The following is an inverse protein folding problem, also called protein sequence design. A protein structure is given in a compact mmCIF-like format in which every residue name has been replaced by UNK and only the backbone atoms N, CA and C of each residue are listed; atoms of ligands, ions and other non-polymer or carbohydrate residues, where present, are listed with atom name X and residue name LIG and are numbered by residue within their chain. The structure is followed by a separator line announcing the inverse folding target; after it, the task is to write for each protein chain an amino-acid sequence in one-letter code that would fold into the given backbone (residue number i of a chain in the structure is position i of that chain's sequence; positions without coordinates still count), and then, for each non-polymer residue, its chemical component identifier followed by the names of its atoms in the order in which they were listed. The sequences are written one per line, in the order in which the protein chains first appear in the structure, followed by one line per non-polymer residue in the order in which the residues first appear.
data_IF_143163231894
#
_entry.id   IF_143163231894
#
_cell.length_a   1.000
_cell.length_b   1.000
_cell.length_c   1.000
_cell.angle_alpha   90.00
_cell.angle_beta   90.00
_cell.angle_gamma   90.00
#
_symmetry.space_group_name_H-M   'P 1'
#
loop_
_entity.id
_entity.type
_entity.pdbx_description
1 polymer ?
#
# COMPACT_ATOMS: atom_id res chain seq x y z
N UNK A 1 -6.77 -2.18 13.89
CA UNK A 1 -5.38 -3.24 13.06
C UNK A 1 -4.72 -3.73 14.24
N UNK A 2 -4.30 -4.31 15.46
CA UNK A 2 -3.51 -4.90 15.86
C UNK A 2 -4.14 -6.53 15.73
N UNK A 3 -3.18 -7.58 15.57
CA UNK A 3 -1.58 -7.65 15.72
C UNK A 3 -1.31 -7.20 14.32
N UNK A 4 -1.45 -7.18 13.36
CA UNK A 4 -0.95 -6.64 11.66
C UNK A 4 -0.14 -4.82 12.06
N UNK A 5 -1.43 -4.32 12.85
CA UNK A 5 -0.65 -2.82 12.80
C UNK A 5 -0.82 -2.15 14.19
N UNK A 6 0.31 -1.29 15.43
CA UNK A 6 0.03 -1.54 16.43
C UNK A 6 -0.33 0.04 16.63
N UNK A 7 -0.20 0.67 18.03
CA UNK A 7 -0.70 2.11 18.68
C UNK A 7 0.82 2.21 17.98
N UNK A 8 1.41 3.38 17.23
CA UNK A 8 3.11 4.37 16.92
C UNK A 8 3.16 3.87 15.92
N UNK A 9 2.98 2.45 15.27
CA UNK A 9 3.30 2.37 13.75
C UNK A 9 2.88 3.11 13.19
N UNK A 10 4.56 3.18 12.20
CA UNK A 10 4.37 3.92 10.78
C UNK A 10 3.91 3.42 9.45
N UNK A 11 2.89 3.44 8.95
CA UNK A 11 2.91 2.48 7.67
C UNK A 11 3.00 3.80 6.31
N UNK A 12 3.11 3.33 5.35
CA UNK A 12 3.25 4.07 4.14
C UNK A 12 1.99 3.50 3.70
N UNK A 13 1.43 4.40 2.39
CA UNK A 13 0.26 3.85 1.80
C UNK A 13 0.62 4.55 0.15
N UNK A 14 -0.09 3.66 -0.83
CA UNK A 14 0.32 4.35 -2.11
C UNK A 14 -1.15 4.31 -2.07
N UNK A 15 -1.11 5.71 -3.12
CA UNK A 15 -2.98 6.09 -3.56
C UNK A 15 -3.15 5.44 -4.81
N UNK A 16 -4.73 5.04 -4.56
CA UNK A 16 -5.30 4.55 -5.73
C UNK A 16 -6.56 4.46 -5.68
N UNK A 17 -7.33 4.46 -7.13
CA UNK A 17 -8.20 4.25 -7.05
C UNK A 17 -9.63 3.02 -6.50
N UNK A 18 -10.39 3.33 -6.23
CA UNK A 18 -10.98 1.83 -5.16
C UNK A 18 -11.35 1.17 -6.07
N UNK A 19 -11.87 1.14 -7.31
CA UNK A 19 -11.31 -0.02 -8.56
C UNK A 19 -10.63 -0.92 -8.79
N UNK A 20 -9.44 -0.47 -8.32
CA UNK A 20 -8.29 -1.11 -8.06
C UNK A 20 -7.82 -2.20 -6.65
N UNK A 21 -8.94 -1.71 -5.94
CA UNK A 21 -8.73 -2.32 -4.52
C UNK A 21 -8.85 -4.08 -4.46
N UNK A 22 -8.72 -4.86 -3.84
CA UNK A 22 -8.53 -6.18 -3.63
C UNK A 22 -8.80 -6.63 -2.31
N UNK A 23 -9.45 -8.76 -2.64
CA UNK A 23 -9.59 -8.68 -1.16
C UNK A 23 -7.93 -9.13 -0.48
N UNK A 24 -8.10 -8.51 0.55
CA UNK A 24 -6.75 -8.81 1.35
C UNK A 24 -6.17 -7.49 2.12
N UNK A 25 -6.18 -6.27 0.69
CA UNK A 25 -5.68 -5.54 0.72
C UNK A 25 -5.89 -4.29 2.62
N UNK A 26 -5.30 -3.95 3.05
CA UNK A 26 -5.68 -2.83 4.06
C UNK A 26 -5.25 -1.78 3.51
N UNK A 27 -6.22 -1.43 3.51
CA UNK A 27 -7.16 0.12 2.92
C UNK A 27 -7.27 1.67 4.30
N UNK A 28 -6.66 2.57 3.73
CA UNK A 28 -6.56 3.95 4.63
C UNK A 28 -8.11 4.43 3.48
N UNK A 29 -9.05 5.04 4.29
CA UNK A 29 -10.01 5.58 4.04
C UNK A 29 -11.07 6.80 4.89
N UNK A 30 -11.78 7.63 4.54
CA UNK A 30 -12.34 8.35 5.06
C UNK A 30 -13.66 8.32 5.37
N UNK A 31 -14.65 8.48 6.28
CA UNK A 31 -15.82 7.88 6.37
C UNK A 31 -16.86 8.87 7.80
N UNK A 32 -16.39 10.35 7.82
CA UNK A 32 -16.84 11.15 8.64
C UNK A 32 -18.13 10.87 9.24
N UNK A 33 -19.50 10.81 7.81
CA UNK A 33 -21.14 10.60 8.59
C UNK A 33 -21.32 8.94 9.10
N UNK A 34 -20.05 7.99 8.94
CA UNK A 34 -20.04 6.97 9.80
C UNK A 34 -19.32 6.75 10.96
N UNK A 35 -18.44 7.87 11.27
CA UNK A 35 -17.54 7.69 12.59
C UNK A 35 -17.67 8.87 13.26
N UNK A 36 -17.93 9.84 12.86
CA UNK A 36 -18.08 11.14 13.68
C UNK A 36 -16.91 11.82 13.89
N UNK A 37 -15.56 11.50 13.34
CA UNK A 37 -14.97 12.40 13.37
C UNK A 37 -13.94 12.39 11.83
N UNK A 38 -13.47 13.73 11.79
CA UNK A 38 -12.86 14.22 10.57
C UNK A 38 -11.24 13.44 10.55
N UNK A 39 -11.32 12.28 9.87
CA UNK A 39 -9.75 11.28 9.69
C UNK A 39 -9.81 10.23 8.62
N UNK A 40 -8.44 9.26 9.09
CA UNK A 40 -8.49 8.53 8.51
C UNK A 40 -8.55 7.34 9.34
N UNK A 41 -9.53 6.44 8.29
CA UNK A 41 -9.46 4.74 9.21
C UNK A 41 -8.51 4.02 8.64
N UNK A 42 -8.49 2.60 9.03
CA UNK A 42 -7.71 1.42 8.30
C UNK A 42 -8.38 0.18 8.73
N UNK A 43 -8.83 -0.14 7.83
CA UNK A 43 -9.40 -1.61 7.61
C UNK A 43 -9.05 -2.77 6.49
N UNK A 44 -9.41 -4.00 6.60
CA UNK A 44 -8.95 -5.28 5.60
C UNK A 44 -10.02 -5.27 4.76
N UNK A 45 -9.85 -5.54 3.76
CA UNK A 45 -10.56 -5.88 2.82
C UNK A 45 -11.33 -6.91 2.71
N UNK A 46 -12.26 -7.37 3.47
CA UNK A 46 -13.08 -8.55 3.08
C UNK A 46 -13.79 -9.52 1.48
N UNK A 47 -14.60 -8.18 1.41
CA UNK A 47 -15.57 -8.52 -0.06
C UNK A 47 -15.74 -7.33 -0.66
N UNK A 48 -15.63 -7.32 -2.42
CA UNK A 48 -15.28 -6.18 -3.29
C UNK A 48 -16.63 -6.85 -4.04
N UNK A 49 -16.93 -5.94 -4.75
CA UNK A 49 -18.52 -6.16 -5.33
C UNK A 49 -18.36 -7.30 -6.15
N UNK A 50 -19.98 -7.81 -5.90
CA UNK A 50 -20.78 -9.34 -6.29
C UNK A 50 -20.17 -10.34 -5.42
N UNK A 51 -19.54 -10.25 -4.20
CA UNK A 51 -18.50 -10.68 -3.58
C UNK A 51 -20.01 -11.42 -2.26
N UNK A 52 -20.48 -12.60 -2.03
CA UNK A 52 -21.68 -12.66 -0.98
C UNK A 52 -20.44 -13.45 0.50
N UNK A 53 -20.34 -12.32 1.43
CA UNK A 53 -19.50 -12.51 2.56
C UNK A 53 -20.69 -12.68 3.67
N UNK A 54 -20.09 -13.99 4.17
CA UNK A 54 -20.93 -14.85 5.55
C UNK A 54 -20.13 -14.79 6.55
N UNK A 55 -20.59 -14.55 7.95
CA UNK A 55 -20.27 -15.06 9.14
C UNK A 55 -21.58 -15.88 10.02
N UNK A 56 -21.38 -16.80 10.62
CA UNK A 56 -19.71 -17.32 10.61
C UNK A 56 -20.33 -18.92 10.34
N UNK A 57 -19.08 -19.69 9.46
CA UNK A 57 -19.62 -20.81 8.76
C UNK A 57 -18.71 -21.69 9.97
N UNK A 58 -19.09 -23.08 10.01
CA UNK A 58 -18.64 -23.77 10.79
C UNK A 58 -18.40 -23.95 12.45
N UNK A 59 -17.63 -24.70 12.66
CA UNK A 59 -18.30 -25.17 15.37
C UNK A 59 -17.09 -24.66 15.94
N UNK A 60 -17.11 -23.87 16.99
CA UNK A 60 -16.31 -24.20 17.92
C UNK A 60 -15.50 -22.95 17.72
N UNK A 61 -13.89 -23.22 17.83
CA UNK A 61 -12.83 -22.88 17.14
C UNK A 61 -12.82 -22.93 15.71
N UNK A 62 -13.20 -23.73 14.67
CA UNK A 62 -13.06 -23.49 13.53
C UNK A 62 -14.30 -22.62 12.83
N UNK A 63 -14.90 -21.60 13.35
CA UNK A 63 -15.54 -21.01 12.85
C UNK A 63 -15.26 -19.52 12.01
N UNK A 64 -15.57 -19.46 11.28
CA UNK A 64 -14.85 -18.45 9.94
C UNK A 64 -15.81 -17.77 9.51
N UNK A 65 -14.98 -16.36 8.44
CA UNK A 65 -16.02 -16.04 7.87
C UNK A 65 -15.81 -16.50 6.47
N UNK A 66 -16.63 -16.59 5.54
CA UNK A 66 -16.67 -17.01 4.49
C UNK A 66 -17.16 -16.06 3.17
N UNK A 67 -16.12 -16.42 2.21
CA UNK A 67 -16.29 -15.31 1.61
C UNK A 67 -16.78 -16.44 -0.26
N UNK A 68 -17.83 -15.92 -1.01
CA UNK A 68 -18.70 -16.87 -1.63
C UNK A 68 -18.38 -18.64 -1.26
N UNK A 69 -18.84 -18.66 -0.61
CA UNK A 69 -18.84 -20.24 -0.08
C UNK A 69 -17.60 -20.71 0.66
N UNK A 70 -16.46 -19.64 0.76
CA UNK A 70 -15.46 -20.39 0.80
C UNK A 70 -14.98 -19.94 2.18
N UNK A 71 -14.15 -20.67 3.19
CA UNK A 71 -13.76 -20.15 4.10
C UNK A 71 -12.66 -19.64 4.16
N UNK A 72 -12.87 -18.60 4.80
CA UNK A 72 -11.49 -17.44 4.48
C UNK A 72 -10.33 -17.82 5.54
N UNK A 73 -9.04 -17.71 4.76
CA UNK A 73 -7.94 -17.65 5.96
C UNK A 73 -7.40 -16.40 6.30
N UNK A 74 -6.94 -16.30 7.87
CA UNK A 74 -7.38 -15.09 8.30
C UNK A 74 -5.94 -15.03 9.15
N UNK A 75 -4.41 -15.49 8.41
CA UNK A 75 -3.42 -15.33 9.39
C UNK A 75 -3.16 -14.24 10.04
N UNK A 76 -3.98 -13.02 9.78
CA UNK A 76 -3.89 -11.52 10.47
C UNK A 76 -4.91 -11.81 11.19
N UNK A 77 -5.46 -12.08 11.71
CA UNK A 77 -6.75 -12.34 13.12
C UNK A 77 -6.13 -13.31 14.41
N UNK A 78 -6.10 -12.85 15.55
CA UNK A 78 -5.61 -13.36 16.73
C UNK A 78 -6.89 -14.99 16.28
N UNK A 79 -6.25 -15.87 16.76
CA UNK A 79 -7.05 -17.11 16.74
C UNK A 79 -8.27 -17.21 17.48
N UNK A 80 -8.39 -16.73 18.72
CA UNK A 80 -9.58 -16.60 20.12
C UNK A 80 -10.83 -15.79 19.07
N UNK A 81 -10.53 -15.00 17.89
CA UNK A 81 -11.33 -13.98 17.99
C UNK A 81 -11.91 -13.74 16.33
N UNK A 82 -11.30 -14.87 15.66
CA UNK A 82 -11.71 -15.00 14.07
C UNK A 82 -13.35 -15.31 14.01
N UNK A 83 -13.50 -15.69 15.15
CA UNK A 83 -14.98 -15.57 14.93
C UNK A 83 -15.84 -15.17 16.33
N UNK A 84 -14.99 -14.49 17.06
CA UNK A 84 -15.51 -13.28 18.60
C UNK A 84 -15.47 -12.37 18.93
N UNK A 85 -15.54 -11.21 17.50
CA UNK A 85 -15.81 -10.09 17.84
C UNK A 85 -16.96 -9.56 17.90
N UNK A 86 -16.50 -8.26 19.06
CA UNK A 86 -18.23 -7.61 19.56
C UNK A 86 -18.87 -7.16 18.57
N UNK A 87 -19.57 -7.93 19.14
CA UNK A 87 -21.60 -8.08 18.38
C UNK A 87 -21.46 -8.79 17.42
N UNK A 88 -21.02 -10.16 17.45
CA UNK A 88 -21.34 -11.28 16.79
C UNK A 88 -23.05 -11.51 16.52
N UNK A 89 -23.26 -10.51 15.72
CA UNK A 89 -24.64 -10.83 14.85
C UNK A 89 -24.00 -11.60 13.77
N UNK A 90 -24.56 -12.98 13.62
CA UNK A 90 -24.87 -13.20 12.23
C UNK A 90 -24.61 -12.75 10.65
N UNK A 91 -23.98 -12.59 9.53
CA UNK A 91 -24.50 -11.76 9.18
C UNK A 91 -23.86 -12.41 7.60
N UNK A 92 -24.81 -11.68 6.47
CA UNK A 92 -24.77 -12.01 4.91
C UNK A 92 -25.32 -11.55 4.36
N UNK A 93 -24.20 -10.95 3.62
CA UNK A 93 -23.84 -9.70 2.82
C UNK A 93 -23.67 -9.62 1.64
N UNK A 94 -24.13 -9.80 0.36
CA UNK A 94 -24.14 -9.16 -1.08
C UNK A 94 -22.97 -8.02 -1.17
N UNK A 95 -22.24 -7.65 -1.47
CA UNK A 95 -21.59 -6.91 -1.53
C UNK A 95 -21.95 -6.34 -3.10
N UNK A 96 -22.44 -4.81 -3.47
CA UNK A 96 -22.75 -4.20 -4.35
C UNK A 96 -21.99 -3.82 -4.91
N UNK A 97 -21.26 -3.41 -6.66
CA UNK A 97 -20.60 -3.10 -7.49
C UNK A 97 -20.26 -1.96 -7.25
N UNK A 98 -19.03 -1.51 -7.14
CA UNK A 98 -18.45 -0.21 -6.80
C UNK A 98 -18.44 -0.05 -5.01
N UNK A 99 -18.70 -1.00 -4.18
CA UNK A 99 -18.58 -1.15 -2.60
C UNK A 99 -17.53 -2.38 -2.16
N UNK A 100 -17.32 -1.68 -1.36
CA UNK A 100 -16.19 -2.77 -0.44
C UNK A 100 -16.56 -3.36 1.03
N UNK A 101 -16.93 -4.46 2.26
CA UNK A 101 -16.89 -5.00 3.14
C UNK A 101 -15.71 -5.30 3.49
N UNK A 102 -15.45 -4.20 4.70
CA UNK A 102 -14.20 -4.55 5.47
C UNK A 102 -14.02 -4.56 7.12
N UNK A 103 -13.08 -5.46 7.21
CA UNK A 103 -13.14 -5.56 8.85
C UNK A 103 -11.88 -5.08 8.90
N UNK A 104 -12.18 -4.94 10.34
CA UNK A 104 -10.64 -4.97 11.21
C UNK A 104 -10.12 -6.38 11.46
N UNK A 105 -8.87 -6.48 11.37
CA UNK A 105 -8.02 -6.86 12.17
C UNK A 105 -7.97 -7.84 13.24
N UNK A 106 -8.09 -6.44 14.40
CA UNK A 106 -8.31 -6.54 15.83
C UNK A 106 -10.22 -7.39 15.60
N UNK A 107 -10.71 -8.27 15.54
CA UNK A 107 -12.28 -8.19 15.49
C UNK A 107 -12.70 -7.66 16.52
N UNK A 108 -12.35 -8.39 17.99
CA UNK A 108 -13.45 -7.51 18.91
C UNK A 108 -12.83 -6.22 19.51
N UNK A 109 -12.34 -5.42 18.93
CA UNK A 109 -12.09 -4.32 18.84
C UNK A 109 -12.19 -3.04 17.97
N UNK A 110 -12.85 -3.65 16.80
CA UNK A 110 -13.31 -2.83 15.49
C UNK A 110 -14.58 -2.79 15.30
N UNK A 111 -15.15 -1.28 15.27
CA UNK A 111 -16.30 -1.03 14.64
C UNK A 111 -15.91 -0.47 13.02
N UNK A 112 -16.38 -1.64 12.53
CA UNK A 112 -15.77 -1.91 10.72
C UNK A 112 -17.49 -1.94 10.48
N UNK A 113 -17.35 -2.31 9.37
CA UNK A 113 -18.16 -3.44 8.06
C UNK A 113 -19.17 -3.78 9.00
N UNK A 114 -19.63 -4.80 10.06
CA UNK A 114 -20.34 -5.35 11.02
C UNK A 114 -21.12 -4.23 11.95
N UNK A 115 -20.64 -3.28 12.02
CA UNK A 115 -21.08 -2.28 13.44
C UNK A 115 -22.05 -1.41 12.68
N UNK A 116 -22.36 -1.27 11.22
CA UNK A 116 -23.41 -0.54 10.45
C UNK A 116 -24.00 -1.85 9.61
N UNK A 117 -25.18 -2.72 9.53
CA UNK A 117 -25.11 -3.73 8.55
C UNK A 117 -26.35 -3.14 8.22
N UNK A 118 -27.29 -2.10 9.35
CA UNK A 118 -28.58 -1.55 8.73
C UNK A 118 -28.25 -0.35 7.86
N UNK A 119 -27.18 -0.11 7.52
CA UNK A 119 -26.61 0.75 6.45
C UNK A 119 -26.39 0.24 5.33
N UNK A 120 -27.03 -0.37 4.45
CA UNK A 120 -26.51 -0.73 2.78
C UNK A 120 -25.54 -1.95 3.56
N UNK A 121 -26.09 -2.74 4.38
CA UNK A 121 -25.15 -4.00 4.35
C UNK A 121 -23.76 -3.98 5.29
N UNK A 122 -23.95 -3.26 5.45
CA UNK A 122 -21.98 -1.95 6.49
C UNK A 122 -21.06 -2.02 4.92
N UNK A 123 -21.81 -2.20 3.73
CA UNK A 123 -20.55 -1.78 3.02
C UNK A 123 -20.03 -0.24 2.57
N UNK A 124 -19.16 0.03 2.50
CA UNK A 124 -18.71 1.48 1.67
C UNK A 124 -18.39 1.38 0.33
N UNK A 125 -18.27 2.57 -0.05
CA UNK A 125 -18.40 3.05 -1.54
C UNK A 125 -17.10 2.86 -1.87
N UNK A 126 -16.63 2.70 -2.86
CA UNK A 126 -14.63 2.55 -3.19
C UNK A 126 -14.40 3.69 -3.30
N UNK A 127 -15.31 5.15 -3.29
CA UNK A 127 -15.01 6.36 -3.74
C UNK A 127 -14.36 6.89 -2.40
N UNK A 128 -14.48 6.28 -1.16
CA UNK A 128 -14.39 6.82 0.05
C UNK A 128 -12.35 6.90 0.56
N UNK A 129 -11.99 5.00 -0.39
CA UNK A 129 -10.65 5.12 -0.33
C UNK A 129 -9.71 5.97 -0.67
N UNK A 130 -8.58 6.09 0.05
CA UNK A 130 -7.43 7.27 0.05
C UNK A 130 -6.43 6.86 -0.30
N UNK A 131 -5.84 4.98 -0.19
CA UNK A 131 -4.47 4.53 -0.69
C UNK A 131 -4.96 3.43 0.16
N UNK A 132 -3.57 2.15 -0.23
CA UNK A 132 -3.59 1.04 -0.17
C UNK A 132 -2.63 0.88 0.78
N UNK A 133 -2.50 0.19 1.58
CA UNK A 133 -1.06 0.47 2.48
C UNK A 133 -0.50 -0.79 2.31
N UNK A 134 1.27 -0.22 1.76
CA UNK A 134 2.08 -1.08 1.18
C UNK A 134 2.76 -2.00 2.54
N UNK A 135 2.75 -3.34 2.39
CA UNK A 135 3.59 -4.10 3.51
C UNK A 135 4.75 -4.39 3.03
N UNK A 136 4.90 -4.26 1.15
CA UNK A 136 6.30 -4.90 1.01
C UNK A 136 7.41 -3.65 0.59
N UNK A 137 8.38 -3.16 1.54
CA UNK A 137 9.23 -1.98 0.99
C UNK A 137 10.13 -2.41 0.36
N UNK A 138 10.85 -3.72 -0.19
CA UNK A 138 11.86 -4.00 -0.60
C UNK A 138 11.94 -3.08 -2.37
N UNK A 139 10.62 -3.39 -3.24
CA UNK A 139 10.51 -2.49 -4.35
C UNK A 139 10.90 -1.29 -4.18
N UNK A 140 10.12 -0.21 -3.14
CA UNK A 140 10.75 1.19 -3.31
C UNK A 140 11.61 1.17 -2.63
N UNK A 141 12.01 0.71 -2.14
CA UNK A 141 13.63 0.77 -1.12
C UNK A 141 15.11 0.54 -2.78
N UNK A 142 14.93 -0.53 -3.03
CA UNK A 142 15.55 -0.92 -4.55
C UNK A 142 15.51 0.30 -5.39
N UNK A 143 14.74 1.13 -5.50
CA UNK A 143 14.79 1.24 -6.60
C UNK A 143 14.86 3.34 -6.01
N UNK A 144 14.97 3.46 -5.00
CA UNK A 144 15.55 4.54 -4.11
C UNK A 144 16.75 4.46 -4.21
N UNK A 145 17.36 2.73 -3.68
CA UNK A 145 18.94 3.04 -3.37
C UNK A 145 19.47 3.51 -5.37
N UNK A 146 18.88 2.09 -5.89
CA UNK A 146 19.35 2.34 -7.07
C UNK A 146 19.00 3.61 -8.34
N UNK A 147 18.15 4.47 -7.77
CA UNK A 147 18.42 6.37 -8.42
C UNK A 147 19.55 6.90 -7.54
N UNK A 148 19.57 6.97 -5.99
CA UNK A 148 21.00 6.90 -5.63
C UNK A 148 22.28 7.18 -5.77
N UNK A 149 22.40 5.77 -6.66
CA UNK A 149 23.87 5.66 -6.74
C UNK A 149 23.87 6.36 -8.37
N UNK A 150 22.88 5.91 -8.76
CA UNK A 150 22.75 6.51 -10.22
C UNK A 150 23.06 8.17 -10.42
N UNK A 151 22.54 8.90 -9.84
CA UNK A 151 23.03 10.44 -9.47
C UNK A 151 24.77 10.38 -8.52
N UNK A 152 24.71 9.44 -8.08
CA UNK A 152 26.53 9.17 -7.49
C UNK A 152 27.07 9.41 -8.75
N UNK A 153 26.83 8.15 -9.89
CA UNK A 153 27.33 7.48 -10.83
C UNK A 153 27.60 9.13 -11.75
N UNK A 154 26.56 9.42 -12.17
CA UNK A 154 26.50 10.89 -13.10
C UNK A 154 27.79 11.91 -13.02
N UNK A 155 27.34 12.20 -11.12
CA UNK A 155 27.89 13.43 -10.80
C UNK A 155 29.53 13.07 -11.15
N UNK A 156 29.91 11.89 -10.54
CA UNK A 156 31.52 11.21 -10.61
C UNK A 156 31.99 11.24 -11.83
N UNK A 157 31.04 11.32 -13.12
CA UNK A 157 31.02 10.83 -14.48
C UNK A 157 31.16 12.67 -14.46
N UNK A 158 30.56 13.30 -14.47
CA UNK A 158 30.84 14.87 -14.76
C UNK A 158 31.65 15.38 -14.41
N UNK A 159 32.16 15.15 -13.08
CA UNK A 159 33.86 15.46 -12.55
C UNK A 159 35.07 15.22 -13.45
N UNK A 160 34.96 14.11 -13.74
CA UNK A 160 35.70 13.30 -14.17
C UNK A 160 35.95 13.20 -15.77
N UNK A 161 34.88 14.24 -16.27
CA UNK A 161 34.39 14.64 -17.47
C UNK A 161 34.97 16.14 -17.56
N UNK A 162 35.01 17.02 -16.95
CA UNK A 162 35.32 18.46 -16.37
C UNK A 162 36.98 18.37 -16.39
N UNK A 163 37.42 17.06 -15.13
CA UNK A 163 38.64 16.86 -15.46
C UNK A 163 39.07 17.20 -16.71
N UNK A 164 39.35 15.69 -17.26
CA UNK A 164 39.60 15.57 -18.50
C UNK A 164 39.90 16.26 -19.78
N UNK A 165 38.31 17.79 -19.56
CA UNK A 165 38.83 18.83 -20.48
C UNK A 165 40.06 19.09 -20.32
N UNK A 166 40.07 19.59 -18.70
CA UNK A 166 41.02 21.31 -18.01
C UNK A 166 42.22 20.50 -18.47
N UNK A 167 42.77 19.55 -18.30
CA UNK A 167 44.13 18.24 -18.12
C UNK A 167 44.19 18.70 -19.87
N UNK A 168 43.08 18.18 -20.77
CA UNK A 168 43.60 18.48 -22.48
C UNK A 168 43.94 20.04 -22.70
N UNK A 169 43.33 20.95 -22.15
CA UNK A 169 43.56 22.38 -22.49
C UNK A 169 44.80 23.22 -21.95
N UNK A 170 45.35 22.45 -20.47
CA UNK A 170 46.54 22.79 -20.10
C UNK A 170 47.90 21.92 -21.51
N UNK A 171 47.29 20.80 -21.69
CA UNK A 171 48.52 20.04 -22.41
C UNK A 171 48.67 20.50 -23.79
N UNK A 172 47.84 21.13 -24.48
CA UNK A 172 47.22 21.95 -25.78
C UNK A 172 48.16 23.46 -25.65
N UNK A 173 47.81 24.24 -24.66
CA UNK A 173 49.00 25.28 -24.27
C UNK A 173 50.04 25.17 -24.03
N UNK A 174 50.80 23.77 -23.69
CA UNK A 174 52.09 23.63 -23.67
C UNK A 174 52.96 23.85 -25.10
N UNK A 175 52.09 22.89 -26.10
CA UNK A 175 52.61 22.97 -27.43
C UNK A 175 53.02 24.36 -28.30
N UNK A 176 54.68 24.29 -28.55
CA UNK A 176 54.78 25.90 -28.89
C UNK A 176 54.51 25.54 -30.41
N UNK A 177 54.06 27.03 -30.99
CA UNK A 177 53.58 26.98 -32.36
C UNK A 177 54.68 26.30 -33.17
N UNK A 178 54.10 25.80 -34.33
CA UNK A 178 55.19 25.38 -35.43
C UNK A 178 56.35 27.07 -36.01
N UNK A 179 57.37 26.51 -36.60
CA UNK A 179 58.46 27.78 -36.72
C UNK A 179 57.69 27.85 -38.01
N UNK A 180 58.07 29.37 -38.46
CA UNK A 180 56.75 29.81 -39.61
C UNK A 180 57.35 29.21 -40.81
N UNK A 181 58.65 28.52 -40.82
CA UNK A 181 59.53 27.86 -42.36
C UNK A 181 58.80 26.74 -42.54
N UNK A 182 58.02 25.67 -42.17
CA UNK A 182 57.03 24.33 -42.60
C UNK A 182 56.71 24.02 -43.55
N UNK A 183 56.41 24.82 -44.49
CA UNK A 183 55.79 24.79 -45.61
C UNK A 183 56.27 25.56 -46.99
N UNK A 184 57.04 24.36 -47.69
CA UNK A 184 57.58 24.61 -48.72
C UNK A 184 58.06 22.65 -49.28
N UNK A 185 56.68 22.14 -49.62
CA UNK A 185 56.94 21.28 -51.14
C UNK A 185 55.37 21.51 -51.69
#
# INVERSE_FOLDING_TARGET
MTPTYGPGDRVVYERVDGSEVRRGDVVVFSAPDRYGFEGLVMERVIGVGGDHVVCCTGEGAGTRVSVNGKPLQEPYVKSAEASRGFGMSSYDVRVPEGRLFMLGDHRANARDSRAFLDDRGGTLPESVIRGRVIEDYTVPAVLGTAMMLGVVLVLVGVGLGIAAVVVRRKARALVPPPPPWAVQV
#
